data_IF_215441570728
#
_entry.id   IF_215441570728
#
_cell.length_a   1.000
_cell.length_b   1.000
_cell.length_c   1.000
_cell.angle_alpha   90.00
_cell.angle_beta   90.00
_cell.angle_gamma   90.00
#
_symmetry.space_group_name_H-M   'P 1'
#
loop_
_entity.id
_entity.type
_entity.pdbx_description
1 polymer ?
#
# COMPACT_ATOMS: atom_id res chain seq x y z
N UNK A 1 -7.34 -8.59 -12.84
CA UNK A 1 -6.60 -7.32 -11.87
C UNK A 1 -7.05 -6.21 -12.83
N UNK A 2 -7.25 -4.89 -12.51
CA UNK A 2 -7.22 -3.57 -12.92
C UNK A 2 -6.38 -2.79 -13.27
N UNK A 3 -5.91 -1.97 -14.23
CA UNK A 3 -4.39 -1.50 -14.31
C UNK A 3 -4.39 -0.48 -13.01
N UNK A 4 -5.85 0.33 -12.45
CA UNK A 4 -6.14 1.03 -11.25
C UNK A 4 -5.81 -0.13 -9.89
N UNK A 5 -6.28 -1.56 -9.88
CA UNK A 5 -5.49 -2.14 -8.62
C UNK A 5 -4.05 -2.49 -8.63
N UNK A 6 -3.43 -2.53 -10.11
CA UNK A 6 -2.16 -2.38 -10.20
C UNK A 6 -0.87 -1.34 -9.42
N UNK A 7 -1.47 -0.40 -10.24
CA UNK A 7 -0.97 1.00 -9.24
C UNK A 7 -1.02 1.14 -8.29
N UNK A 8 -2.13 0.81 -7.11
CA UNK A 8 -2.84 0.74 -5.35
C UNK A 8 -1.66 0.05 -5.08
N UNK A 9 -1.09 -1.35 -5.83
CA UNK A 9 -0.14 -2.31 -4.90
C UNK A 9 1.22 -1.63 -5.14
N UNK A 10 1.20 -0.95 -6.13
CA UNK A 10 2.86 -0.48 -6.48
C UNK A 10 2.77 0.91 -5.23
N UNK A 11 1.96 1.56 -4.72
CA UNK A 11 2.00 2.39 -4.19
C UNK A 11 1.98 1.97 -2.46
N UNK A 12 1.19 0.87 -2.23
CA UNK A 12 1.30 -0.09 -1.30
C UNK A 12 2.73 -0.26 -0.52
N UNK A 13 3.56 -1.23 -1.90
CA UNK A 13 4.88 -1.44 -1.63
C UNK A 13 5.93 -0.80 -1.73
N UNK A 14 5.58 0.18 -2.34
CA UNK A 14 6.88 1.55 -2.14
C UNK A 14 6.57 2.13 -0.91
N UNK A 15 6.42 1.61 0.20
CA UNK A 15 5.68 2.50 1.37
C UNK A 15 5.09 3.70 1.15
N UNK A 16 4.65 4.55 -0.08
CA UNK A 16 4.12 5.75 -0.36
C UNK A 16 2.99 5.79 0.67
N UNK A 17 2.22 5.53 0.79
CA UNK A 17 1.35 5.90 1.69
C UNK A 17 1.76 5.66 3.46
N UNK A 18 2.60 5.21 3.84
CA UNK A 18 3.37 5.09 4.90
C UNK A 18 3.49 6.33 5.69
N UNK A 19 3.34 7.39 6.80
CA UNK A 19 2.85 8.35 7.40
C UNK A 19 2.33 9.51 6.56
N UNK A 20 1.52 8.45 5.08
CA UNK A 20 -0.15 9.42 4.95
C UNK A 20 -0.87 9.90 5.71
N UNK A 21 -2.10 10.74 5.24
CA UNK A 21 -3.15 10.97 6.52
C UNK A 21 -4.45 10.79 5.95
N UNK A 22 -5.28 10.38 6.83
CA UNK A 22 -7.14 10.89 6.42
C UNK A 22 -7.14 12.72 6.21
N UNK A 23 -7.40 12.98 5.32
CA UNK A 23 -7.75 14.45 5.16
C UNK A 23 -9.41 14.44 4.71
N UNK A 24 -10.31 13.70 4.31
CA UNK A 24 -11.17 14.04 4.24
C UNK A 24 -12.61 13.07 4.80
N UNK A 25 -13.51 13.40 4.86
CA UNK A 25 -14.82 12.39 5.61
C UNK A 25 -15.50 13.51 5.25
N UNK A 26 -16.48 13.22 3.95
CA UNK A 26 -17.59 14.39 3.67
C UNK A 26 -18.96 13.11 4.57
N UNK A 27 -19.59 14.38 5.35
CA UNK A 27 -20.62 13.81 5.99
C UNK A 27 -20.89 12.33 5.88
N UNK A 28 -19.66 11.79 6.90
CA UNK A 28 -19.67 10.15 6.47
C UNK A 28 -20.50 9.19 5.34
N UNK A 29 -19.93 9.71 4.21
CA UNK A 29 -20.43 9.41 2.52
C UNK A 29 -19.44 8.31 2.15
N UNK A 30 -17.70 9.04 2.72
CA UNK A 30 -16.92 8.65 2.32
C UNK A 30 -15.69 9.25 2.86
N UNK A 31 -14.44 8.11 3.24
CA UNK A 31 -13.13 8.28 4.06
C UNK A 31 -12.11 8.71 2.82
N UNK A 32 -10.98 9.77 2.86
CA UNK A 32 -10.31 10.50 1.66
C UNK A 32 -8.76 9.95 2.22
N UNK A 33 -8.00 9.60 1.36
CA UNK A 33 -6.30 9.61 1.88
C UNK A 33 -5.58 9.58 0.71
N UNK A 34 -4.18 9.10 0.90
CA UNK A 34 -3.14 8.44 0.15
C UNK A 34 -2.66 10.27 -0.43
N UNK A 35 -2.92 11.10 -0.78
CA UNK A 35 -2.43 12.43 -1.55
C UNK A 35 -1.66 13.05 -0.45
N UNK A 36 -1.34 13.13 0.50
CA UNK A 36 -0.92 14.01 1.25
C UNK A 36 0.28 13.39 2.84
N UNK A 37 1.33 13.73 2.93
CA UNK A 37 2.49 13.20 3.89
C UNK A 37 2.65 14.55 5.02
N UNK A 38 2.85 14.63 5.96
CA UNK A 38 3.25 15.63 7.13
C UNK A 38 5.30 16.22 6.52
N UNK A 39 5.17 17.16 6.60
CA UNK A 39 6.59 17.60 6.47
C UNK A 39 6.96 18.18 7.98
N UNK A 40 8.39 18.03 8.60
CA UNK A 40 8.36 18.69 9.83
C UNK A 40 8.41 20.03 9.66
N UNK A 41 7.89 20.71 10.60
CA UNK A 41 7.19 21.74 11.48
C UNK A 41 7.38 23.12 10.43
N UNK A 42 8.88 23.30 9.74
CA UNK A 42 8.74 24.13 8.79
C UNK A 42 8.43 23.99 7.68
N UNK A 43 8.11 23.14 7.29
CA UNK A 43 6.90 22.94 5.87
C UNK A 43 6.18 22.63 5.97
N UNK A 44 4.65 22.91 4.84
CA UNK A 44 3.75 22.95 4.69
C UNK A 44 3.51 21.08 4.11
N UNK A 45 1.81 21.26 4.63
CA UNK A 45 1.79 19.57 4.14
C UNK A 45 2.40 19.70 2.64
N UNK A 46 3.15 18.13 2.69
CA UNK A 46 3.27 17.86 1.13
C UNK A 46 2.54 16.59 0.69
N UNK A 47 2.57 16.52 -0.74
CA UNK A 47 1.85 16.04 -1.62
C UNK A 47 2.76 14.84 -1.49
N UNK A 48 2.40 13.24 -1.71
CA UNK A 48 3.59 12.17 -1.91
C UNK A 48 3.50 12.21 -3.54
N UNK A 49 4.59 11.80 -4.12
CA UNK A 49 4.88 12.26 -5.22
C UNK A 49 4.37 10.77 -6.54
N UNK A 50 3.93 10.61 -7.43
CA UNK A 50 3.11 9.59 -7.89
C UNK A 50 3.94 8.55 -9.00
N UNK A 51 3.95 7.52 -7.80
CA UNK A 51 4.31 6.73 -8.78
C UNK A 51 4.16 5.59 -9.89
N UNK A 52 2.76 6.37 -9.99
CA UNK A 52 2.30 6.05 -11.03
C UNK A 52 0.93 6.88 -11.39
N UNK A 53 0.56 6.72 -12.48
CA UNK A 53 -0.87 7.51 -13.05
C UNK A 53 -1.69 6.74 -13.80
N UNK A 54 -2.83 6.65 -13.75
CA UNK A 54 -3.63 5.10 -14.72
C UNK A 54 -5.12 6.36 -15.02
N UNK A 55 -5.29 6.53 -16.50
CA UNK A 55 -6.13 6.82 -16.98
C UNK A 55 -8.18 6.70 -16.73
N UNK A 56 -8.57 7.77 -16.51
CA UNK A 56 -9.74 6.93 -16.15
C UNK A 56 -10.52 5.51 -16.91
N UNK A 57 -10.67 4.57 -16.06
CA UNK A 57 -11.16 3.42 -16.33
C UNK A 57 -12.84 3.04 -15.72
N UNK A 58 -13.31 2.54 -16.93
CA UNK A 58 -14.47 2.02 -16.79
C UNK A 58 -15.02 0.66 -15.68
N UNK A 59 -15.27 0.08 -14.50
CA UNK A 59 -15.06 -0.84 -13.99
C UNK A 59 -17.01 -1.29 -14.29
N UNK A 60 -16.93 -2.65 -14.13
CA UNK A 60 -18.50 -3.37 -13.64
C UNK A 60 -18.63 -3.41 -12.16
N UNK A 61 -17.70 -2.32 -11.32
CA UNK A 61 -18.59 -2.46 -10.08
C UNK A 61 -18.77 -1.50 -9.72
N UNK A 62 -19.58 -1.27 -8.57
CA UNK A 62 -20.20 0.20 -7.94
C UNK A 62 -19.70 0.38 -6.56
N UNK A 63 -19.73 1.79 -6.40
CA UNK A 63 -19.23 2.27 -5.15
C UNK A 63 -20.45 2.06 -3.89
N UNK A 64 -20.64 1.17 -3.63
CA UNK A 64 -21.22 0.51 -2.56
C UNK A 64 -19.91 0.95 -1.16
N UNK A 65 -20.89 0.77 0.27
CA UNK A 65 -20.45 0.99 1.57
C UNK A 65 -19.28 -0.11 1.81
N UNK A 66 -17.82 0.52 1.97
CA UNK A 66 -16.83 -0.32 2.19
C UNK A 66 -16.07 -0.87 1.17
N UNK A 67 -16.42 -0.42 -0.36
CA UNK A 67 -15.39 -0.11 -1.15
C UNK A 67 -14.48 0.99 -1.40
N UNK A 68 -13.17 0.28 -1.68
CA UNK A 68 -11.93 1.61 -1.81
C UNK A 68 -12.16 1.97 -3.52
N UNK A 69 -11.76 3.13 -3.44
CA UNK A 69 -11.61 3.28 -5.16
C UNK A 69 -10.53 4.29 -5.20
N UNK A 70 -9.82 4.46 -6.13
CA UNK A 70 -9.07 5.53 -6.33
C UNK A 70 -9.87 6.71 -6.79
N UNK A 71 -9.40 7.57 -7.15
CA UNK A 71 -10.14 8.85 -7.25
C UNK A 71 -8.94 10.12 -8.22
N UNK A 72 -9.82 10.85 -8.71
CA UNK A 72 -8.80 12.10 -9.11
C UNK A 72 -8.48 12.93 -8.14
N UNK A 73 -7.62 13.37 -8.35
CA UNK A 73 -7.23 14.73 -7.40
C UNK A 73 -7.64 15.70 -7.71
N UNK A 74 -8.29 16.05 -8.60
CA UNK A 74 -9.55 17.67 -8.66
C UNK A 74 -9.84 16.93 -10.56
N UNK A 75 -11.03 17.78 -10.61
CA UNK A 75 -11.83 18.13 -11.84
C UNK A 75 -10.87 17.74 -13.07
N UNK A 76 -9.79 18.75 -13.06
CA UNK A 76 -8.86 19.26 -14.53
C UNK A 76 -8.23 17.78 -14.66
N UNK A 77 -8.22 17.23 -14.17
CA UNK A 77 -7.04 15.69 -14.45
C UNK A 77 -8.28 14.84 -15.10
N UNK A 78 -7.77 14.17 -16.13
CA UNK A 78 -7.85 12.62 -16.50
C UNK A 78 -7.45 11.51 -16.36
N UNK A 79 -7.00 11.32 -15.05
CA UNK A 79 -6.35 10.03 -14.33
C UNK A 79 -6.28 10.10 -12.84
N UNK A 80 -6.64 9.03 -12.70
CA UNK A 80 -5.82 8.82 -10.66
C UNK A 80 -4.70 8.63 -10.85
N UNK A 81 -4.06 9.18 -9.82
CA UNK A 81 -2.88 8.77 -8.98
C UNK A 81 -2.29 8.13 -7.55
N UNK A 82 -2.79 8.58 -6.53
CA UNK A 82 -2.67 8.23 -5.45
C UNK A 82 -3.66 8.50 -4.09
N UNK A 83 -4.28 9.39 -4.80
CA UNK A 83 -5.66 9.53 -3.76
C UNK A 83 -6.51 8.70 -4.28
N UNK A 84 -6.94 7.90 -2.72
CA UNK A 84 -8.24 6.84 -2.65
C UNK A 84 -8.99 7.08 -1.72
N UNK A 85 -10.70 6.66 -1.75
CA UNK A 85 -11.89 6.62 -0.81
C UNK A 85 -12.09 5.21 -0.61
N UNK A 86 -12.69 5.32 0.91
CA UNK A 86 -13.47 3.70 1.16
C UNK A 86 -14.92 4.63 1.35
N UNK A 87 -15.79 3.82 0.87
CA UNK A 87 -17.01 4.30 0.80
C UNK A 87 -17.70 3.93 2.13
N UNK A 88 -18.75 4.97 3.03
CA UNK A 88 -18.88 4.74 4.24
C UNK A 88 -20.81 3.99 3.84
N UNK A 89 -21.57 4.96 2.66
CA UNK A 89 -22.69 5.00 2.70
C UNK A 89 -22.79 4.48 1.07
N UNK A 90 -23.67 3.68 0.36
CA UNK A 90 -23.94 3.63 -1.05
C UNK A 90 -23.70 5.28 -2.08
N UNK A 91 -23.08 5.35 -2.68
CA UNK A 91 -22.58 6.76 -3.00
C UNK A 91 -22.87 5.90 -4.92
N UNK A 92 -23.68 5.70 -5.10
CA UNK A 92 -24.33 5.50 -6.51
C UNK A 92 -24.10 6.15 -7.80
N UNK A 93 -23.69 7.90 -7.20
CA UNK A 93 -23.66 8.80 -8.07
C UNK A 93 -22.09 8.56 -8.63
N UNK A 94 -21.35 8.00 -7.84
CA UNK A 94 -19.97 7.86 -8.42
C UNK A 94 -19.48 6.98 -9.00
N UNK A 95 -20.98 5.72 -9.40
CA UNK A 95 -20.70 4.72 -10.44
C UNK A 95 -20.78 5.32 -12.49
N UNK A 96 -20.73 6.53 -12.32
CA UNK A 96 -20.54 7.36 -13.27
C UNK A 96 -19.30 7.60 -13.44
N UNK A 97 -18.72 7.18 -14.79
CA UNK A 97 -17.26 7.22 -15.32
C UNK A 97 -16.75 8.88 -15.35
N UNK A 98 -17.74 9.70 -15.44
CA UNK A 98 -17.06 11.22 -15.13
C UNK A 98 -17.33 11.74 -13.88
N UNK A 99 -17.36 10.92 -12.73
CA UNK A 99 -17.12 11.58 -11.28
C UNK A 99 -15.58 10.81 -10.86
N UNK A 100 -15.50 9.73 -11.95
CA UNK A 100 -13.81 9.73 -11.10
C UNK A 100 -13.77 9.21 -10.36
N UNK A 101 -14.43 7.65 -9.88
CA UNK A 101 -14.07 7.09 -9.03
C UNK A 101 -14.05 5.42 -9.63
N UNK A 102 -12.96 4.95 -9.28
CA UNK A 102 -12.24 3.79 -10.19
C UNK A 102 -12.46 2.54 -8.77
N UNK A 103 -13.20 1.81 -8.23
CA UNK A 103 -13.06 0.46 -7.52
C UNK A 103 -12.51 -0.43 -8.36
N UNK A 104 -11.28 -0.90 -6.53
CA UNK A 104 -10.34 -1.43 -6.93
C UNK A 104 -10.68 -2.67 -5.90
N UNK A 105 -11.73 -2.64 -4.89
CA UNK A 105 -11.27 -3.31 -3.37
C UNK A 105 -12.45 -3.01 -2.52
N UNK A 106 -12.84 -4.20 -1.49
CA UNK A 106 -13.23 -3.34 -0.70
C UNK A 106 -12.49 -4.13 0.74
N UNK A 107 -13.31 -2.83 1.76
CA UNK A 107 -12.62 -3.17 3.21
C UNK A 107 -13.35 -4.62 3.75
N UNK A 108 -12.87 -5.53 4.47
CA UNK A 108 -13.14 -6.97 4.63
C UNK A 108 -14.20 -6.34 6.31
N UNK A 109 -14.90 -7.14 6.14
CA UNK A 109 -15.92 -7.02 7.83
C UNK A 109 -15.89 -6.77 8.58
N UNK A 110 -14.68 -7.35 9.34
CA UNK A 110 -14.28 -6.36 10.93
C UNK A 110 -13.86 -4.92 10.63
N UNK A 111 -13.30 -4.45 9.39
CA UNK A 111 -12.56 -3.45 9.39
C UNK A 111 -13.47 -2.24 8.95
N UNK A 112 -15.01 -2.39 8.59
CA UNK A 112 -15.85 -1.52 8.45
C UNK A 112 -15.82 -0.56 9.62
N UNK A 113 -16.25 -1.32 10.72
CA UNK A 113 -16.31 -0.31 12.27
C UNK A 113 -15.44 0.85 12.47
N UNK A 114 -13.78 0.41 11.84
CA UNK A 114 -13.08 0.87 12.46
C UNK A 114 -13.18 2.07 11.26
N UNK A 115 -13.32 1.74 9.95
CA UNK A 115 -13.72 3.40 8.95
C UNK A 115 -14.90 4.36 9.14
N UNK A 116 -15.69 3.14 9.61
CA UNK A 116 -16.98 4.49 10.30
C UNK A 116 -16.88 5.46 11.54
N UNK A 117 -15.89 5.09 12.39
CA UNK A 117 -15.93 5.31 13.61
C UNK A 117 -14.43 6.24 13.65
N UNK A 118 -13.74 6.35 12.86
CA UNK A 118 -12.64 7.53 11.76
C UNK A 118 -13.53 8.64 11.27
N UNK A 119 -14.86 8.18 10.42
CA UNK A 119 -15.22 9.26 9.92
C UNK A 119 -16.21 9.80 10.23
N UNK A 120 -16.83 8.80 11.81
CA UNK A 120 -17.48 10.04 12.77
C UNK A 120 -16.64 10.85 13.43
N UNK A 121 -15.89 10.33 14.31
CA UNK A 121 -14.96 11.15 14.65
C UNK A 121 -13.86 12.00 14.55
N UNK A 122 -13.44 11.55 13.11
CA UNK A 122 -12.49 13.05 12.37
C UNK A 122 -13.55 12.77 10.87
N UNK A 123 -13.78 14.15 11.18
CA UNK A 123 -15.00 14.54 10.14
C UNK A 123 -13.95 15.59 9.54
N UNK A 124 -13.03 14.80 9.00
CA UNK A 124 -11.71 15.23 8.21
C UNK A 124 -12.20 16.25 7.19
N UNK A 125 -11.79 17.63 7.28
CA UNK A 125 -12.23 18.72 6.35
C UNK A 125 -11.26 18.25 5.39
N UNK A 126 -11.71 18.69 3.68
CA UNK A 126 -10.53 18.48 2.80
C UNK A 126 -9.31 19.28 3.25
N UNK A 127 -8.36 18.85 2.34
CA UNK A 127 -6.84 19.91 2.57
C UNK A 127 -6.95 21.40 2.67
N UNK A 128 -7.75 21.87 1.99
CA UNK A 128 -8.45 22.92 2.07
C UNK A 128 -8.95 24.01 3.49
N UNK A 129 -9.08 22.95 4.82
CA UNK A 129 -9.87 23.41 5.93
C UNK A 129 -8.85 22.65 7.33
N UNK A 130 -7.69 22.50 7.06
CA UNK A 130 -6.91 22.12 8.12
C UNK A 130 -6.52 23.00 8.49
N UNK A 131 -7.02 23.93 9.43
CA UNK A 131 -7.23 25.01 10.80
C UNK A 131 -7.37 26.51 10.19
N UNK A 132 -9.18 27.15 10.39
CA UNK A 132 -8.84 28.38 10.73
C UNK A 132 -10.25 29.06 10.70
N UNK A 133 -11.18 29.91 11.54
CA UNK A 133 -12.36 30.22 11.65
C UNK A 133 -13.07 30.36 10.26
N UNK A 134 -14.59 30.02 10.31
CA UNK A 134 -15.17 30.61 9.20
C UNK A 134 -14.98 32.29 8.94
N UNK A 135 -14.35 32.61 7.77
CA UNK A 135 -14.92 33.57 6.66
C UNK A 135 -13.80 33.89 5.98
N UNK A 136 -14.19 33.48 5.03
CA UNK A 136 -12.72 34.22 4.11
C UNK A 136 -11.50 33.83 3.92
N UNK A 137 -10.73 34.03 2.69
CA UNK A 137 -9.45 34.13 3.04
C UNK A 137 -8.68 32.81 1.35
N UNK A 138 -8.86 33.33 0.29
CA UNK A 138 -7.44 33.10 -0.46
C UNK A 138 -6.07 33.47 0.01
N UNK A 139 -5.22 33.26 0.78
CA UNK A 139 -4.05 33.36 0.64
C UNK A 139 -3.20 32.42 1.87
N UNK A 140 -2.19 31.69 1.49
CA UNK A 140 -1.58 30.40 1.78
C UNK A 140 -0.79 31.18 3.20
N UNK A 141 -0.95 30.23 4.52
CA UNK A 141 0.39 29.67 5.14
C UNK A 141 -1.11 29.05 6.33
N UNK A 142 -0.02 27.86 6.60
CA UNK A 142 -0.47 26.81 7.62
C UNK A 142 0.77 27.33 8.95
N UNK A 143 -0.20 27.58 10.58
CA UNK A 143 0.88 27.74 11.64
C UNK A 143 0.61 26.26 12.26
N UNK A 144 2.00 25.99 13.00
CA UNK A 144 2.83 25.31 13.48
C UNK A 144 2.25 25.61 14.59
N UNK A 145 1.94 26.34 15.72
CA UNK A 145 1.67 26.86 16.95
C UNK A 145 0.72 26.53 17.44
N UNK A 146 -0.47 26.18 16.41
CA UNK A 146 -1.70 25.68 17.00
C UNK A 146 -1.65 24.20 16.66
N UNK A 147 -1.69 23.99 18.24
CA UNK A 147 -1.80 22.61 18.33
C UNK A 147 -2.58 21.75 17.01
N UNK A 148 -1.64 21.07 16.04
CA UNK A 148 -2.61 20.25 15.23
C UNK A 148 -3.52 18.77 15.65
N UNK A 149 -4.15 19.17 15.98
CA UNK A 149 -5.46 18.71 16.69
C UNK A 149 -5.01 17.25 17.14
N UNK A 150 -5.60 16.96 18.65
CA UNK A 150 -5.90 15.53 18.97
C UNK A 150 -6.55 14.42 18.37
N UNK A 151 -6.55 14.52 17.37
CA UNK A 151 -7.64 13.54 16.09
C UNK A 151 -6.89 12.94 15.70
N UNK A 152 -5.53 13.55 14.91
CA UNK A 152 -4.50 13.24 13.75
C UNK A 152 -4.97 11.43 13.45
N UNK A 153 -5.17 10.84 12.04
CA UNK A 153 -4.85 9.67 12.05
C UNK A 153 -3.96 9.44 10.76
N UNK A 154 -2.36 8.93 11.39
CA UNK A 154 -2.01 8.16 10.54
C UNK A 154 -1.71 7.22 9.46
N UNK A 155 -1.81 6.66 8.34
CA UNK A 155 -1.68 5.27 7.67
C UNK A 155 -0.43 4.87 7.71
N UNK A 156 -0.55 3.37 7.80
CA UNK A 156 0.22 2.67 7.45
C UNK A 156 -0.21 1.68 6.90
N UNK A 157 0.13 1.34 5.27
CA UNK A 157 -0.57 -0.06 4.29
C UNK A 157 0.48 -0.84 3.94
N UNK A 158 -0.06 -2.39 4.63
CA UNK A 158 0.57 -3.31 4.01
C UNK A 158 -0.33 -3.91 2.99
N UNK A 159 0.63 -4.81 2.16
CA UNK A 159 -0.14 -5.61 1.30
C UNK A 159 -0.09 -6.89 2.48
N UNK A 160 -1.42 -7.68 2.97
CA UNK A 160 -1.40 -8.56 3.68
C UNK A 160 -2.37 -9.93 2.45
N UNK A 161 -1.97 -11.17 2.56
CA UNK A 161 -2.52 -11.68 1.24
C UNK A 161 -2.57 -12.91 2.16
N UNK A 162 -3.89 -13.62 1.85
CA UNK A 162 -4.45 -14.56 2.68
C UNK A 162 -5.22 -15.76 1.68
N UNK A 163 -4.68 -15.94 0.31
CA UNK A 163 -4.84 -17.00 -0.43
C UNK A 163 -4.11 -17.86 -0.19
N UNK A 164 -4.59 -18.62 0.69
CA UNK A 164 -4.28 -20.22 0.56
C UNK A 164 -3.74 -21.34 -0.32
N UNK A 165 -3.87 -20.48 -1.32
CA UNK A 165 -3.63 -21.49 -3.11
C UNK A 165 -2.29 -20.87 -3.45
N UNK A 166 -1.21 -20.20 -2.88
CA UNK A 166 -0.33 -19.42 -3.81
C UNK A 166 0.84 -19.00 -3.15
N UNK A 167 1.74 -19.73 -2.90
CA UNK A 167 2.83 -19.81 -1.61
C UNK A 167 3.25 -18.24 -1.84
N UNK A 168 3.73 -17.68 -1.10
CA UNK A 168 5.00 -16.15 -1.74
C UNK A 168 6.11 -16.56 -2.18
N UNK A 169 6.40 -17.80 -1.90
CA UNK A 169 7.89 -18.48 -2.52
C UNK A 169 7.78 -19.84 -2.24
N UNK A 170 9.08 -20.02 -3.62
CA UNK A 170 8.67 -21.40 -3.55
C UNK A 170 10.00 -21.73 -3.73
N UNK A 171 10.69 -23.24 -2.56
CA UNK A 171 11.56 -23.19 -2.27
C UNK A 171 11.91 -24.51 -3.10
N UNK A 172 13.18 -25.14 -3.98
CA UNK A 172 13.20 -26.49 -4.67
C UNK A 172 14.70 -26.65 -4.23
N UNK A 173 14.38 -27.76 -3.59
CA UNK A 173 15.89 -28.49 -2.81
C UNK A 173 17.18 -28.95 -3.89
N UNK A 174 16.34 -29.45 -4.72
CA UNK A 174 16.78 -29.71 -5.74
C UNK A 174 17.79 -29.01 -6.70
N UNK A 175 17.28 -27.69 -6.78
CA UNK A 175 17.86 -26.74 -7.61
C UNK A 175 18.84 -25.54 -6.05
N UNK A 176 18.18 -25.53 -5.27
CA UNK A 176 18.72 -24.92 -4.38
C UNK A 176 18.50 -23.40 -4.51
N UNK A 177 17.35 -22.80 -5.13
CA UNK A 177 16.48 -21.82 -5.72
C UNK A 177 15.04 -21.50 -4.73
N UNK A 178 15.31 -20.77 -3.98
CA UNK A 178 14.56 -19.99 -3.10
C UNK A 178 13.73 -18.70 -4.40
N UNK A 179 12.43 -19.27 -5.25
CA UNK A 179 11.75 -18.32 -5.85
C UNK A 179 10.78 -17.48 -5.54
N UNK A 180 11.26 -15.72 -5.31
CA UNK A 180 9.94 -15.24 -4.61
C UNK A 180 9.63 -14.13 -5.40
N UNK A 181 8.34 -13.92 -5.50
CA UNK A 181 7.62 -13.19 -6.28
C UNK A 181 7.15 -11.61 -5.25
N UNK A 182 7.87 -10.65 -6.08
CA UNK A 182 7.82 -9.59 -5.19
C UNK A 182 7.76 -7.83 -5.73
N UNK A 183 7.23 -6.96 -4.89
CA UNK A 183 7.02 -5.90 -5.14
C UNK A 183 8.20 -4.71 -4.73
N UNK A 184 8.44 -4.37 -5.83
CA UNK A 184 10.12 -3.46 -5.26
C UNK A 184 9.82 -2.17 -6.32
N UNK A 185 9.90 -0.69 -6.08
CA UNK A 185 10.30 0.21 -6.78
C UNK A 185 8.97 0.33 -8.15
N UNK A 186 7.71 -0.20 -7.84
CA UNK A 186 6.97 -0.25 -8.47
C UNK A 186 7.19 -0.99 -9.71
N UNK A 187 7.67 -2.12 -9.63
CA UNK A 187 7.85 -2.75 -10.60
C UNK A 187 7.59 -4.51 -10.00
N UNK A 188 6.42 -5.51 -10.65
CA UNK A 188 6.51 -6.66 -10.35
C UNK A 188 7.41 -7.31 -10.79
N UNK A 189 8.47 -8.18 -9.33
CA UNK A 189 9.31 -9.27 -9.80
C UNK A 189 9.59 -10.67 -9.58
N UNK A 190 9.93 -11.96 -10.10
CA UNK A 190 9.90 -13.03 -9.64
C UNK A 190 11.81 -12.76 -9.58
N UNK A 191 12.60 -13.05 -8.24
CA UNK A 191 13.37 -12.93 -7.50
C UNK A 191 13.89 -14.77 -7.33
N UNK A 192 14.68 -15.16 -7.77
CA UNK A 192 15.64 -16.18 -7.73
C UNK A 192 16.82 -15.95 -6.67
N UNK A 193 16.88 -17.05 -5.57
CA UNK A 193 17.57 -16.71 -4.20
C UNK A 193 18.31 -17.79 -4.01
N UNK A 194 19.48 -18.12 -3.77
CA UNK A 194 20.21 -19.31 -3.36
C UNK A 194 20.43 -19.27 -1.70
N UNK A 195 19.73 -20.57 -0.98
CA UNK A 195 20.19 -20.62 0.52
C UNK A 195 21.61 -21.64 0.61
N UNK A 196 22.39 -20.34 1.59
CA UNK A 196 23.03 -20.89 2.25
C UNK A 196 23.40 -20.82 3.78
N UNK A 197 23.71 -22.45 4.11
CA UNK A 197 23.32 -22.62 5.72
C UNK A 197 24.52 -22.05 5.93
N UNK A 198 24.49 -21.15 6.91
CA UNK A 198 26.11 -20.30 7.93
C UNK A 198 26.36 -21.08 9.38
N UNK A 199 25.23 -21.81 9.53
CA UNK A 199 26.04 -23.05 10.71
C UNK A 199 24.66 -22.55 11.63
N UNK A 200 24.85 -21.19 12.30
CA UNK A 200 23.57 -20.56 13.36
C UNK A 200 22.66 -19.80 12.24
N UNK A 201 22.63 -19.43 11.22
CA UNK A 201 21.58 -18.70 10.33
C UNK A 201 21.41 -19.37 8.70
N UNK A 202 20.41 -18.93 8.51
CA UNK A 202 20.37 -19.13 7.23
C UNK A 202 20.33 -17.75 5.87
N UNK A 203 21.31 -17.90 5.34
CA UNK A 203 21.65 -16.62 4.18
C UNK A 203 21.04 -16.76 3.38
N UNK A 204 20.34 -16.57 2.14
CA UNK A 204 20.19 -16.16 0.48
C UNK A 204 20.52 -14.82 0.03
N UNK A 205 21.05 -15.27 -0.85
CA UNK A 205 21.96 -14.39 -2.29
C UNK A 205 21.09 -14.35 -3.62
N UNK A 206 20.61 -12.96 -3.95
CA UNK A 206 19.83 -13.02 -5.01
C UNK A 206 20.31 -13.30 -6.78
N UNK A 207 20.30 -14.47 -7.70
CA UNK A 207 20.96 -14.44 -8.52
C UNK A 207 20.36 -13.52 -9.66
N UNK A 208 21.48 -12.75 -9.96
CA UNK A 208 21.01 -11.14 -10.31
C UNK A 208 20.39 -11.35 -11.93
N UNK A 209 21.12 -12.80 -12.22
CA UNK A 209 21.31 -12.57 -13.99
C UNK A 209 19.57 -13.12 -14.27
N UNK A 210 18.90 -13.80 -12.95
CA UNK A 210 18.05 -14.55 -13.68
C UNK A 210 16.69 -14.30 -12.88
N UNK A 211 16.55 -12.93 -12.65
CA UNK A 211 15.64 -11.82 -11.80
C UNK A 211 14.72 -11.60 -13.51
N UNK A 212 13.12 -11.72 -13.39
CA UNK A 212 11.83 -11.91 -14.10
C UNK A 212 11.40 -10.14 -13.86
N UNK A 213 11.23 -9.51 -14.25
CA UNK A 213 10.47 -8.63 -14.31
C UNK A 213 9.07 -9.01 -14.56
N UNK A 214 7.54 -8.97 -14.26
CA UNK A 214 6.24 -9.71 -14.42
C UNK A 214 5.92 -8.36 -14.98
N UNK A 215 4.41 -8.89 -16.11
CA UNK A 215 4.08 -7.69 -16.18
C UNK A 215 2.81 -7.35 -14.96
N UNK A 216 2.32 -8.20 -14.98
CA UNK A 216 1.51 -8.13 -13.45
C UNK A 216 1.73 -8.90 -12.13
N UNK A 217 0.84 -8.01 -11.30
CA UNK A 217 1.28 -8.66 -9.47
C UNK A 217 0.68 -10.51 -9.67
N UNK A 218 1.31 -11.23 -8.85
CA UNK A 218 0.41 -12.38 -8.68
C UNK A 218 0.11 -12.48 -7.33
N UNK A 219 -0.56 -13.59 -7.25
CA UNK A 219 -1.37 -13.25 -5.57
C UNK A 219 0.49 -13.48 -4.53
N UNK A 220 0.37 -13.27 -3.15
CA UNK A 220 1.21 -13.66 -2.48
C UNK A 220 2.29 -13.37 -2.79
N UNK A 221 2.80 -11.61 -2.68
CA UNK A 221 4.25 -11.25 -2.98
C UNK A 221 4.67 -10.36 -2.09
N UNK A 222 6.40 -10.41 -1.83
CA UNK A 222 6.95 -10.39 -1.00
C UNK A 222 7.20 -8.80 -0.81
N UNK A 223 7.26 -8.53 0.31
CA UNK A 223 7.09 -7.12 0.67
C UNK A 223 8.85 -6.66 0.87
N UNK A 224 9.29 -6.15 0.85
CA UNK A 224 10.25 -4.56 0.65
C UNK A 224 10.48 -3.83 1.21
N UNK A 225 10.66 -3.41 2.62
CA UNK A 225 10.68 -2.49 3.64
C UNK A 225 12.21 -1.73 3.50
N UNK A 226 12.33 -0.88 2.33
CA UNK A 226 13.59 -0.05 2.52
C UNK A 226 14.44 1.01 3.90
N UNK A 227 13.19 1.48 4.27
CA UNK A 227 13.78 1.83 5.94
C UNK A 227 14.10 1.05 6.77
N UNK A 228 13.82 -0.58 6.77
CA UNK A 228 14.10 -1.22 7.99
C UNK A 228 15.40 -2.23 7.12
N UNK A 229 15.29 -2.16 5.65
CA UNK A 229 15.74 -3.38 5.12
C UNK A 229 15.35 -4.64 5.52
N UNK A 230 14.04 -5.11 5.32
CA UNK A 230 13.90 -6.00 5.66
C UNK A 230 12.95 -6.46 4.21
N UNK A 231 12.88 -8.00 3.94
CA UNK A 231 12.37 -8.25 2.75
C UNK A 231 11.45 -9.76 3.98
N UNK A 232 9.76 -9.11 3.46
CA UNK A 232 9.33 -10.09 4.39
C UNK A 232 8.53 -11.58 3.24
N UNK A 233 8.60 -12.55 3.68
CA UNK A 233 8.06 -13.56 2.66
C UNK A 233 6.27 -13.98 3.49
N UNK A 234 5.59 -13.81 3.00
CA UNK A 234 4.53 -14.45 3.96
C UNK A 234 4.01 -15.83 4.27
N UNK A 235 4.56 -16.53 3.07
CA UNK A 235 4.13 -17.97 2.98
C UNK A 235 5.68 -19.07 2.21
N UNK A 236 5.84 -19.76 2.37
CA UNK A 236 6.87 -20.96 1.66
C UNK A 236 6.53 -22.13 1.51
N UNK A 237 6.26 -22.77 0.39
CA UNK A 237 6.20 -23.78 0.01
C UNK A 237 7.98 -24.34 -0.40
N UNK A 238 8.15 -25.85 0.15
CA UNK A 238 9.27 -26.58 0.02
C UNK A 238 9.05 -27.81 -0.90
N UNK A 239 9.44 -27.82 -1.87
CA UNK A 239 9.00 -28.96 -3.14
C UNK A 239 7.37 -28.94 -3.42
N UNK A 240 7.04 -28.27 -3.45
CA UNK A 240 5.18 -27.91 -3.49
C UNK A 240 4.80 -28.03 -2.09
N UNK A 241 5.20 -27.86 -0.80
CA UNK A 241 4.42 -28.43 0.05
C UNK A 241 4.51 -27.10 1.02
N UNK A 242 3.45 -26.23 1.63
CA UNK A 242 3.71 -25.49 2.62
C UNK A 242 4.36 -26.15 3.75
N UNK A 243 5.01 -24.83 4.22
CA UNK A 243 5.85 -25.44 5.63
C UNK A 243 6.53 -24.27 6.55
N UNK A 244 6.03 -23.20 5.73
CA UNK A 244 6.74 -21.86 6.40
C UNK A 244 5.86 -21.00 6.44
N UNK A 245 5.72 -20.10 7.50
CA UNK A 245 4.56 -18.71 7.42
C UNK A 245 5.64 -17.40 7.99
N UNK A 246 5.08 -16.06 7.58
CA UNK A 246 5.87 -15.41 8.36
C UNK A 246 7.32 -15.19 8.30
N UNK A 247 7.58 -14.76 7.40
CA UNK A 247 9.22 -15.05 7.29
C UNK A 247 9.94 -13.90 7.27
N UNK A 248 10.63 -13.38 8.40
CA UNK A 248 11.62 -12.26 7.69
C UNK A 248 12.95 -12.12 7.59
N UNK A 249 13.62 -11.60 6.46
CA UNK A 249 15.16 -11.55 6.35
C UNK A 249 15.53 -10.18 6.52
N UNK A 250 16.29 -10.03 7.41
CA UNK A 250 17.18 -8.54 7.30
C UNK A 250 18.40 -8.36 5.80
N UNK A 251 18.69 -7.11 5.50
CA UNK A 251 19.58 -6.96 4.62
C UNK A 251 21.11 -6.85 5.24
N UNK A 252 21.95 -7.45 4.68
CA UNK A 252 23.52 -7.90 5.50
C UNK A 252 23.95 -6.17 5.17
N UNK A 253 24.41 -5.86 6.30
CA UNK A 253 25.36 -4.28 6.01
C UNK A 253 26.52 -4.53 4.97
N UNK A 254 27.31 -5.84 5.63
CA UNK A 254 28.58 -5.59 4.67
C UNK A 254 28.62 -6.73 3.96
N UNK A 255 27.25 -7.21 3.23
CA UNK A 255 27.17 -7.38 1.88
C UNK A 255 25.71 -7.36 1.56
N UNK A 256 25.46 -5.84 0.56
CA UNK A 256 23.86 -5.61 0.67
C UNK A 256 23.53 -6.39 -0.47
N UNK A 257 23.72 -7.35 -1.06
CA UNK A 257 23.03 -8.28 -1.81
C UNK A 257 22.47 -9.53 -0.85
N UNK A 258 23.35 -9.69 0.31
CA UNK A 258 22.64 -10.76 0.92
C UNK A 258 22.07 -10.44 1.84
N UNK A 259 20.89 -11.06 2.09
CA UNK A 259 19.69 -11.38 3.42
C UNK A 259 19.93 -12.38 4.39
N UNK A 260 19.73 -11.90 5.43
CA UNK A 260 19.86 -13.23 6.30
C UNK A 260 18.18 -13.53 7.42
N UNK A 261 18.08 -14.80 7.39
CA UNK A 261 16.89 -15.53 8.12
C UNK A 261 16.59 -14.60 9.15
N UNK A 262 15.97 -13.47 10.17
CA UNK A 262 15.63 -13.54 11.55
C UNK A 262 14.41 -13.75 11.83
N UNK A 263 13.22 -14.63 11.19
CA UNK A 263 12.23 -14.87 12.00
C UNK A 263 11.62 -15.91 11.03
N UNK A 264 10.81 -16.76 11.97
CA UNK A 264 9.77 -17.73 10.79
C UNK A 264 8.81 -18.58 11.33
N UNK A 265 7.91 -18.88 11.28
CA UNK A 265 6.84 -19.74 11.93
C UNK A 265 6.79 -21.26 10.70
N UNK A 266 6.68 -22.38 11.95
CA UNK A 266 6.63 -23.77 11.02
C UNK A 266 5.27 -23.93 11.06
N UNK A 267 4.96 -24.14 10.13
CA UNK A 267 3.44 -24.64 10.10
C UNK A 267 3.26 -26.51 10.14
#
# INVERSE_FOLDING_TARGET
MSETTESFIKYVAAGHYDNTFIYGATAASFLRGGGYTFKTCAGSVGRIEPVSTIPLESTNSSNRSGVISMVRRNSATDFVASDWTINIAYNLAYDDPANSYIPLGRVLVCGMSVVETIAFINPAVGPENFGGPENCYFDEKIDCETDTQSNHISLKMMARNDNTTSPTAAYSTSTNTLTVNSVAEGKFLRLPFELEDLGNKISMTPKLDEIVEMEKPVPNMAMVDNSSRTLSIGTVEVDGVELYEDLVFSQLLSSPQRFVLDSYKKI
#
